data_IF_621652637390
#
_entry.id   IF_621652637390
#
_cell.length_a   1.000
_cell.length_b   1.000
_cell.length_c   1.000
_cell.angle_alpha   90.00
_cell.angle_beta   90.00
_cell.angle_gamma   90.00
#
_symmetry.space_group_name_H-M   'P 1'
#
loop_
_entity.id
_entity.type
_entity.pdbx_description
1 polymer ?
#
# COMPACT_ATOMS: atom_id res chain seq x y z
N UNK A 1 10.94 -30.28 10.29
CA UNK A 1 10.38 -29.15 10.43
C UNK A 1 8.86 -30.30 10.88
N UNK A 2 8.16 -29.18 10.96
CA UNK A 2 6.52 -30.12 11.75
C UNK A 2 5.37 -29.84 10.67
N UNK A 3 4.60 -31.00 11.18
CA UNK A 3 3.59 -30.79 9.91
C UNK A 3 2.60 -29.31 9.89
N UNK A 4 2.63 -28.66 11.00
CA UNK A 4 2.17 -27.26 11.26
C UNK A 4 2.71 -26.28 10.36
N UNK A 5 4.44 -26.48 10.63
CA UNK A 5 5.14 -25.76 9.72
C UNK A 5 5.05 -25.82 8.28
N UNK A 6 5.07 -26.88 7.87
CA UNK A 6 5.21 -27.18 6.28
C UNK A 6 3.75 -26.31 6.23
N UNK A 7 2.86 -26.75 6.77
CA UNK A 7 1.34 -26.00 6.54
C UNK A 7 1.18 -24.64 5.97
N UNK A 8 2.22 -23.98 6.97
CA UNK A 8 2.82 -22.27 6.86
C UNK A 8 3.12 -21.98 5.80
N UNK A 9 4.06 -23.32 5.34
CA UNK A 9 4.84 -22.58 4.59
C UNK A 9 4.50 -22.91 2.93
N UNK A 10 3.32 -23.57 2.79
CA UNK A 10 2.17 -23.43 1.77
C UNK A 10 1.59 -22.28 1.64
N UNK A 11 0.72 -21.81 3.09
CA UNK A 11 -0.12 -20.74 3.10
C UNK A 11 -0.51 -20.23 4.34
N UNK A 12 -0.89 -19.23 4.90
CA UNK A 12 -1.69 -18.37 5.98
C UNK A 12 -2.45 -19.03 6.15
N UNK A 13 -2.53 -19.69 7.38
CA UNK A 13 -3.78 -20.16 7.97
C UNK A 13 -4.41 -19.56 9.28
N UNK A 14 -5.95 -20.00 9.52
CA UNK A 14 -6.62 -20.47 11.00
C UNK A 14 -5.97 -20.99 11.88
N UNK A 15 -6.19 -20.82 12.94
CA UNK A 15 -6.40 -21.98 13.74
C UNK A 15 -4.83 -22.98 13.84
N UNK A 16 -4.07 -22.46 14.39
CA UNK A 16 -2.27 -23.26 14.06
C UNK A 16 -2.45 -23.65 15.62
N UNK A 17 -2.48 -24.75 16.11
CA UNK A 17 -1.78 -25.16 17.37
C UNK A 17 -0.07 -24.70 17.70
N UNK A 18 0.37 -24.23 18.67
CA UNK A 18 1.46 -23.59 18.73
C UNK A 18 2.33 -24.70 19.04
N UNK A 19 1.47 -25.28 20.04
CA UNK A 19 2.22 -26.81 20.64
C UNK A 19 3.19 -27.53 20.14
N UNK A 20 2.16 -27.90 18.65
CA UNK A 20 2.77 -28.35 17.45
C UNK A 20 3.89 -27.75 16.85
N UNK A 21 4.51 -26.85 16.73
CA UNK A 21 5.88 -26.08 16.70
C UNK A 21 7.01 -26.17 17.08
N UNK A 22 8.34 -26.59 16.89
CA UNK A 22 9.52 -26.71 17.63
C UNK A 22 9.55 -24.94 18.08
N UNK A 23 10.86 -25.14 18.60
CA UNK A 23 11.24 -23.24 19.04
C UNK A 23 11.84 -22.42 17.84
N UNK A 24 12.50 -23.03 16.65
CA UNK A 24 13.08 -22.40 15.67
C UNK A 24 11.73 -21.99 15.05
N UNK A 25 11.10 -23.08 14.59
CA UNK A 25 9.41 -22.63 13.55
C UNK A 25 8.55 -22.00 14.28
N UNK A 26 8.28 -21.74 15.46
CA UNK A 26 7.77 -20.39 16.40
C UNK A 26 8.47 -19.45 16.30
N UNK A 27 10.20 -19.13 16.50
CA UNK A 27 10.15 -17.77 15.87
C UNK A 27 10.23 -17.08 15.40
N UNK A 28 9.98 -18.18 14.02
CA UNK A 28 9.52 -17.34 12.87
C UNK A 28 8.00 -16.75 12.62
N UNK A 29 7.43 -17.66 13.23
CA UNK A 29 5.75 -17.55 13.54
C UNK A 29 5.07 -15.87 13.71
N UNK A 30 4.60 -15.86 12.64
CA UNK A 30 3.69 -14.51 13.06
C UNK A 30 2.23 -14.39 13.19
N UNK A 31 1.36 -13.51 13.35
CA UNK A 31 -0.38 -13.57 13.29
C UNK A 31 -0.57 -12.23 13.25
N UNK A 32 -1.42 -11.92 12.76
CA UNK A 32 -2.64 -10.78 12.63
C UNK A 32 -3.44 -11.02 13.38
N UNK A 33 -3.30 -10.46 14.57
CA UNK A 33 -4.21 -10.45 16.42
C UNK A 33 -4.98 -9.27 15.96
N UNK A 34 -6.74 -9.10 16.11
CA UNK A 34 -7.17 -7.39 16.60
C UNK A 34 -7.55 -7.89 18.09
N UNK A 35 -7.10 -7.24 18.85
CA UNK A 35 -7.75 -7.21 20.17
C UNK A 35 -8.60 -6.30 20.60
N UNK A 36 -9.38 -6.13 21.01
CA UNK A 36 -10.30 -5.02 21.61
C UNK A 36 -9.93 -4.34 22.12
N UNK A 37 -9.50 -3.07 22.33
CA UNK A 37 -9.53 -1.71 22.98
C UNK A 37 -10.48 -1.16 23.87
N UNK A 38 -10.79 -1.06 24.61
CA UNK A 38 -11.84 -0.12 24.94
C UNK A 38 -11.90 0.83 24.96
N UNK A 39 -11.33 1.67 24.15
CA UNK A 39 -10.65 3.56 24.22
C UNK A 39 -11.62 3.72 22.52
N UNK A 40 -11.92 3.10 21.42
CA UNK A 40 -12.36 3.16 20.63
C UNK A 40 -13.77 3.81 20.35
N UNK A 41 -13.92 4.63 18.99
CA UNK A 41 -15.04 5.98 18.96
C UNK A 41 -15.89 4.75 17.53
N UNK A 42 -15.72 3.90 17.43
CA UNK A 42 -16.43 3.12 16.17
C UNK A 42 -17.03 2.64 16.90
N UNK A 43 -18.45 2.72 17.31
CA UNK A 43 -20.10 2.11 17.37
C UNK A 43 -20.40 1.02 16.99
N UNK A 44 -19.26 0.56 15.60
CA UNK A 44 -19.72 -0.69 15.16
C UNK A 44 -19.17 -1.71 15.61
N UNK A 45 -19.79 -2.47 16.21
CA UNK A 45 -19.30 -4.10 17.12
C UNK A 45 -19.17 -4.66 15.99
N UNK A 46 -17.58 -4.94 15.45
CA UNK A 46 -17.05 -6.04 14.78
C UNK A 46 -17.14 -6.86 16.03
N UNK A 47 -17.39 -8.35 15.92
CA UNK A 47 -17.44 -9.27 17.01
C UNK A 47 -16.06 -9.29 16.88
N UNK A 48 -15.93 -10.70 17.94
CA UNK A 48 -14.18 -11.53 17.48
C UNK A 48 -14.07 -11.46 16.07
N UNK A 49 -12.63 -11.12 15.54
CA UNK A 49 -12.01 -11.25 14.52
C UNK A 49 -10.81 -12.54 14.79
N UNK A 50 -11.13 -13.36 13.48
CA UNK A 50 -10.30 -14.50 13.78
C UNK A 50 -8.75 -14.28 13.41
N UNK A 51 -7.88 -14.56 14.00
CA UNK A 51 -6.30 -14.26 14.00
C UNK A 51 -6.21 -15.53 13.02
N UNK A 52 -5.24 -14.97 11.97
CA UNK A 52 -4.37 -15.90 11.18
C UNK A 52 -2.64 -15.52 11.62
N UNK A 53 -2.44 -16.52 11.15
CA UNK A 53 -0.86 -17.54 11.81
C UNK A 53 -0.23 -17.41 9.83
N UNK A 54 0.86 -16.74 9.96
CA UNK A 54 1.84 -16.58 8.53
C UNK A 54 3.40 -16.51 9.33
N UNK A 55 3.99 -17.11 8.26
CA UNK A 55 5.56 -16.72 8.52
C UNK A 55 6.48 -15.51 7.74
N UNK A 56 7.27 -15.51 7.92
CA UNK A 56 7.64 -13.57 7.54
C UNK A 56 8.26 -13.91 6.19
N UNK A 57 7.72 -12.80 5.57
CA UNK A 57 7.58 -13.23 3.99
C UNK A 57 6.27 -13.41 3.67
N UNK A 58 4.94 -13.45 4.29
CA UNK A 58 3.70 -13.47 3.43
C UNK A 58 3.11 -12.47 4.07
N UNK A 59 3.10 -11.59 4.47
CA UNK A 59 2.32 -10.25 5.07
C UNK A 59 1.04 -10.13 3.60
N UNK A 60 1.42 -10.37 2.48
CA UNK A 60 0.16 -9.72 1.59
C UNK A 60 -0.24 -10.67 1.52
N UNK A 61 -0.20 -11.90 1.29
CA UNK A 61 -1.02 -13.55 1.17
C UNK A 61 -1.89 -13.50 3.06
N UNK A 62 -1.06 -13.28 3.58
CA UNK A 62 -1.74 -13.28 5.22
C UNK A 62 -2.80 -12.04 5.64
N UNK A 63 -2.84 -11.02 4.85
CA UNK A 63 -3.77 -9.64 4.82
C UNK A 63 -4.72 -10.19 3.96
N UNK A 64 -4.90 -10.87 2.85
CA UNK A 64 -5.93 -11.28 2.39
C UNK A 64 -6.73 -12.36 2.77
N UNK A 65 -5.89 -13.42 3.47
CA UNK A 65 -6.75 -14.75 4.11
C UNK A 65 -7.28 -13.75 5.43
N UNK A 66 -6.77 -12.72 5.92
CA UNK A 66 -7.15 -11.77 7.00
C UNK A 66 -8.80 -11.41 6.41
N UNK A 67 -8.67 -11.20 5.52
CA UNK A 67 -9.62 -10.23 4.71
C UNK A 67 -11.15 -10.93 4.66
N UNK A 68 -10.34 -12.15 3.81
CA UNK A 68 -11.53 -12.99 3.21
C UNK A 68 -12.05 -13.82 4.67
N UNK A 69 -11.33 -14.48 5.78
CA UNK A 69 -12.09 -14.81 6.87
C UNK A 69 -12.98 -13.89 7.73
N UNK A 70 -12.85 -13.06 7.95
CA UNK A 70 -13.25 -11.53 8.25
C UNK A 70 -14.28 -10.59 7.85
N UNK A 71 -14.40 -10.70 6.52
CA UNK A 71 -14.82 -9.37 5.63
C UNK A 71 -16.44 -8.95 6.10
N UNK A 72 -16.98 -9.56 6.11
CA UNK A 72 -18.41 -9.11 7.04
C UNK A 72 -18.17 -8.18 7.99
N UNK A 73 -17.60 -8.45 8.80
CA UNK A 73 -17.26 -7.75 9.83
C UNK A 73 -16.23 -6.51 9.32
N UNK A 74 -15.20 -6.39 8.70
CA UNK A 74 -14.47 -5.20 8.16
C UNK A 74 -14.99 -4.21 7.54
N UNK A 75 -16.04 -4.80 6.64
CA UNK A 75 -16.72 -3.91 6.14
C UNK A 75 -18.05 -3.26 6.92
N UNK A 76 -18.51 -3.12 7.84
CA UNK A 76 -18.83 -2.26 9.29
C UNK A 76 -17.96 -1.60 9.67
N UNK A 77 -16.04 -1.26 9.08
CA UNK A 77 -15.32 -0.56 10.00
C UNK A 77 -15.57 0.67 8.84
N UNK A 78 -15.59 1.72 9.70
CA UNK A 78 -14.94 3.16 8.76
C UNK A 78 -13.31 3.58 8.78
N UNK A 79 -12.94 2.79 7.92
CA UNK A 79 -11.41 3.35 7.66
C UNK A 79 -10.87 4.29 7.37
N UNK A 80 -12.13 5.52 6.77
CA UNK A 80 -11.30 6.78 7.03
C UNK A 80 -10.71 7.99 8.44
N UNK A 81 -11.61 6.81 9.64
CA UNK A 81 -11.16 7.56 11.15
C UNK A 81 -10.08 6.22 11.53
N UNK A 82 -10.00 6.83 12.28
CA UNK A 82 -8.81 5.82 13.29
C UNK A 82 -9.61 4.64 13.63
N UNK A 83 -9.26 3.38 13.76
CA UNK A 83 -9.91 1.99 13.36
C UNK A 83 -8.71 0.68 14.59
N UNK A 84 -9.61 0.23 15.14
CA UNK A 84 -8.77 -0.95 16.25
C UNK A 84 -7.58 -2.23 15.07
N UNK A 85 -7.87 -2.09 13.69
CA UNK A 85 -6.72 -2.91 13.09
C UNK A 85 -5.43 -2.24 12.92
N UNK A 86 -5.86 -0.37 12.79
CA UNK A 86 -4.64 -0.08 12.48
C UNK A 86 -3.68 -0.14 13.72
N UNK A 87 -3.86 0.02 14.92
CA UNK A 87 -3.32 0.26 16.59
C UNK A 87 -2.65 -1.77 16.85
N UNK A 88 -3.35 -2.35 16.50
CA UNK A 88 -3.34 -4.12 16.50
C UNK A 88 -2.20 -4.61 15.99
N UNK A 89 -1.98 -4.14 14.23
CA UNK A 89 -0.87 -4.86 13.47
C UNK A 89 -0.03 -3.84 13.16
N UNK A 90 1.10 -4.27 12.68
CA UNK A 90 2.53 -3.58 12.23
C UNK A 90 1.76 -2.59 10.79
N UNK A 91 2.36 -1.60 10.50
CA UNK A 91 1.44 -0.55 9.25
C UNK A 91 1.24 -0.95 8.14
N UNK A 92 2.43 -2.02 7.45
CA UNK A 92 2.95 -2.90 6.68
C UNK A 92 1.57 -4.01 6.05
N UNK A 93 0.87 -4.12 7.29
CA UNK A 93 -0.01 -5.53 7.51
C UNK A 93 -1.26 -4.73 7.11
N UNK A 94 -1.35 -3.41 7.93
CA UNK A 94 -2.87 -2.93 7.90
C UNK A 94 -3.01 -2.01 6.32
N UNK A 95 -1.83 -1.70 5.57
CA UNK A 95 -1.88 -1.22 4.11
C UNK A 95 -2.42 -2.29 3.47
N UNK A 96 -1.74 -3.84 3.27
CA UNK A 96 -2.21 -4.83 3.13
C UNK A 96 -3.43 -5.29 3.28
N UNK A 97 -4.25 -4.96 4.26
CA UNK A 97 -5.84 -5.27 4.48
C UNK A 97 -6.40 -4.29 3.75
N UNK A 98 -5.93 -2.83 4.04
CA UNK A 98 -6.78 -1.95 3.41
C UNK A 98 -6.40 -2.41 1.69
N UNK A 99 -5.51 -2.59 1.53
CA UNK A 99 -5.76 -3.24 0.07
C UNK A 99 -6.83 -4.48 -0.74
N UNK A 100 -6.48 -5.10 0.48
CA UNK A 100 -7.17 -6.61 0.27
C UNK A 100 -8.95 -6.25 0.33
N UNK A 101 -9.44 -5.23 0.76
CA UNK A 101 -10.62 -4.65 1.39
C UNK A 101 -11.09 -3.56 -0.37
N UNK A 102 -9.86 -3.39 -1.12
CA UNK A 102 -10.37 -2.00 -1.78
C UNK A 102 -10.12 -0.65 -1.53
N UNK A 103 -10.20 -0.46 -0.12
CA UNK A 103 -9.82 1.01 0.32
C UNK A 103 -8.66 1.33 0.17
N UNK A 104 -7.34 0.36 -0.39
CA UNK A 104 -6.22 1.33 -1.38
C UNK A 104 -6.23 0.21 -2.47
N UNK A 105 -5.48 0.91 -2.70
CA UNK A 105 -4.92 -0.16 -4.29
C UNK A 105 -3.41 0.49 -4.25
N UNK A 106 -2.39 -0.91 -3.66
CA UNK A 106 -0.93 -0.64 -3.91
C UNK A 106 -0.10 -1.29 -4.65
N UNK A 107 0.54 -0.73 -5.53
CA UNK A 107 1.33 -0.99 -6.39
C UNK A 107 3.01 -1.04 -6.60
N UNK A 108 3.62 -1.73 -6.57
CA UNK A 108 4.95 -1.68 -5.94
C UNK A 108 5.83 -1.86 -7.17
N UNK A 109 6.86 -0.43 -7.75
CA UNK A 109 7.79 -0.72 -8.78
C UNK A 109 9.25 -1.08 -8.46
N UNK A 110 10.36 -0.86 -9.07
CA UNK A 110 11.50 -0.92 -8.69
C UNK A 110 12.19 0.39 -8.09
N UNK A 111 11.69 1.25 -8.53
CA UNK A 111 11.96 2.84 -7.70
C UNK A 111 11.05 3.76 -6.91
N UNK A 112 9.08 2.95 -7.18
CA UNK A 112 8.53 3.59 -7.04
C UNK A 112 7.43 2.92 -6.07
N UNK A 113 6.28 3.53 -5.50
CA UNK A 113 5.28 2.61 -4.70
C UNK A 113 3.93 3.76 -5.32
N UNK A 114 3.05 3.41 -5.57
CA UNK A 114 1.78 3.45 -6.18
C UNK A 114 0.71 3.28 -5.24
N UNK A 115 0.00 4.44 -5.05
CA UNK A 115 -1.02 3.85 -3.58
C UNK A 115 -2.22 5.06 -4.08
N UNK A 116 -3.40 4.43 -4.27
CA UNK A 116 -4.38 4.67 -4.49
C UNK A 116 -5.47 4.70 -3.56
N UNK A 117 -6.57 5.78 -3.25
CA UNK A 117 -7.11 5.81 -1.93
C UNK A 117 -8.66 6.48 -3.07
N UNK A 118 -9.39 5.30 -3.65
CA UNK A 118 -10.64 5.37 -4.34
C UNK A 118 -11.51 5.99 -3.34
N UNK A 119 -11.73 6.46 -2.47
CA UNK A 119 -12.78 6.62 -1.62
C UNK A 119 -11.99 8.51 -1.09
N UNK A 120 -11.21 8.65 -1.50
CA UNK A 120 -10.55 10.05 -1.62
C UNK A 120 -10.43 10.52 -3.06
N UNK A 121 -10.28 9.89 -3.83
CA UNK A 121 -10.09 10.48 -5.12
C UNK A 121 -8.42 11.14 -5.13
N UNK A 122 -7.36 10.08 -4.28
CA UNK A 122 -6.04 10.65 -4.27
C UNK A 122 -5.33 9.72 -4.43
N UNK A 123 -4.24 9.75 -5.69
CA UNK A 123 -3.18 8.51 -5.71
C UNK A 123 -1.78 9.28 -5.28
N UNK A 124 -1.20 8.55 -4.35
CA UNK A 124 0.15 9.11 -4.02
C UNK A 124 1.09 8.21 -4.82
N UNK A 125 2.16 8.82 -5.07
CA UNK A 125 3.33 7.95 -5.63
C UNK A 125 4.97 8.44 -4.72
N UNK A 126 5.19 7.61 -4.21
CA UNK A 126 6.29 7.51 -2.86
C UNK A 126 7.64 7.04 -3.69
N UNK A 127 8.68 7.06 -2.89
CA UNK A 127 9.63 6.41 -3.97
C UNK A 127 9.76 5.04 -2.79
N UNK A 128 10.96 3.69 -3.49
CA UNK A 128 10.44 3.04 -3.03
C UNK A 128 10.73 2.27 -1.38
N UNK A 129 12.50 2.99 -1.64
CA UNK A 129 13.23 2.96 -0.46
C UNK A 129 12.13 3.41 0.95
N UNK A 130 11.63 4.98 0.34
CA UNK A 130 10.75 5.43 1.30
C UNK A 130 9.61 5.11 2.02
N UNK A 131 8.61 4.24 1.37
CA UNK A 131 7.70 3.25 1.72
C UNK A 131 8.38 2.68 2.68
N UNK A 132 9.13 1.71 2.33
CA UNK A 132 9.47 0.81 2.81
C UNK A 132 10.21 1.03 4.43
N UNK A 133 11.09 2.18 4.55
CA UNK A 133 11.97 2.09 5.63
C UNK A 133 11.32 3.28 6.33
N UNK A 134 10.41 4.02 6.12
CA UNK A 134 9.67 4.44 6.69
C UNK A 134 8.11 4.81 6.95
N UNK A 135 7.63 3.81 7.20
CA UNK A 135 6.13 3.71 7.33
C UNK A 135 4.96 4.71 7.98
N UNK A 136 5.72 5.23 9.15
CA UNK A 136 4.98 6.38 9.80
C UNK A 136 5.27 7.72 9.13
N UNK A 137 6.04 8.14 8.05
CA UNK A 137 6.36 9.14 7.33
C UNK A 137 6.36 9.13 5.79
N UNK A 138 5.69 8.34 5.36
CA UNK A 138 5.23 8.05 3.75
C UNK A 138 4.62 9.27 3.25
N UNK A 139 3.81 10.01 3.97
CA UNK A 139 2.91 10.83 3.43
C UNK A 139 3.49 12.48 4.01
N UNK A 140 4.10 13.30 2.98
CA UNK A 140 4.40 14.51 3.13
C UNK A 140 5.14 15.22 1.64
N UNK A 141 4.20 15.84 1.80
CA UNK A 141 4.67 17.22 0.15
C UNK A 141 5.83 17.78 -0.06
N UNK A 142 5.95 18.25 1.57
CA UNK A 142 6.91 19.46 1.88
C UNK A 142 8.78 19.12 1.08
N UNK A 143 9.08 17.67 1.96
CA UNK A 143 10.61 17.92 1.05
C UNK A 143 10.99 16.51 1.34
N UNK A 144 9.87 15.41 1.28
CA UNK A 144 9.98 13.83 1.61
C UNK A 144 9.62 13.34 -0.16
N UNK A 145 10.03 12.18 -0.14
CA UNK A 145 10.28 11.40 -1.34
C UNK A 145 9.07 10.76 -1.99
N UNK A 146 8.01 11.99 -2.06
CA UNK A 146 6.20 11.72 -2.38
C UNK A 146 5.85 12.13 -3.27
N UNK A 147 4.52 12.24 -4.01
CA UNK A 147 3.79 13.44 -4.48
C UNK A 147 2.65 12.66 -3.96
N UNK A 148 1.65 13.72 -4.17
CA UNK A 148 0.29 13.77 -4.05
C UNK A 148 -0.56 14.03 -5.61
N UNK A 149 -1.32 13.15 -6.26
CA UNK A 149 -2.40 14.02 -7.46
C UNK A 149 -4.00 13.55 -6.67
N UNK A 150 -4.57 14.63 -6.41
CA UNK A 150 -5.72 15.02 -6.08
C UNK A 150 -7.12 14.92 -7.22
N UNK A 151 -7.94 14.10 -7.34
CA UNK A 151 -9.22 14.49 -8.16
C UNK A 151 -8.94 14.32 -9.88
N UNK A 152 -7.80 13.77 -10.05
CA UNK A 152 -7.29 13.13 -11.22
C UNK A 152 -6.63 11.72 -11.33
N UNK A 153 -6.81 10.82 -12.24
CA UNK A 153 -5.65 9.51 -12.56
C UNK A 153 -4.61 9.93 -12.45
N UNK A 154 -3.50 8.80 -12.47
CA UNK A 154 -2.11 9.68 -13.32
C UNK A 154 -2.67 9.19 -15.11
N UNK A 155 -3.07 8.61 -15.69
CA UNK A 155 -3.63 8.59 -16.79
C UNK A 155 -4.07 9.52 -17.50
N UNK A 156 -5.34 10.16 -16.65
CA UNK A 156 -5.33 11.52 -17.13
C UNK A 156 -4.59 12.72 -17.20
N UNK A 157 -4.06 12.30 -16.07
CA UNK A 157 -2.78 13.89 -15.95
C UNK A 157 -1.72 13.51 -16.79
N UNK A 158 -1.50 11.74 -17.50
CA UNK A 158 -0.42 11.76 -18.31
C UNK A 158 -1.27 12.07 -19.93
N UNK A 159 -2.32 12.03 -19.88
CA UNK A 159 -2.96 12.09 -21.32
C UNK A 159 -3.30 14.02 -21.43
N UNK A 160 -3.22 14.44 -20.27
CA UNK A 160 -3.22 16.21 -20.58
C UNK A 160 -2.51 16.87 -20.81
N UNK A 161 -0.82 16.45 -20.80
CA UNK A 161 0.34 17.27 -21.37
C UNK A 161 0.13 17.00 -23.03
N UNK A 162 0.82 17.50 -23.43
CA UNK A 162 1.83 17.38 -24.85
C UNK A 162 2.69 16.04 -24.94
N UNK A 163 3.29 16.05 -25.77
CA UNK A 163 4.36 14.44 -26.47
C UNK A 163 5.69 14.56 -25.05
N UNK A 164 5.97 15.75 -24.59
CA UNK A 164 7.20 15.97 -23.81
C UNK A 164 6.31 16.43 -22.26
N UNK A 165 6.36 15.83 -21.30
CA UNK A 165 6.01 16.37 -19.83
C UNK A 165 7.10 16.31 -19.05
N UNK A 166 7.30 18.05 -18.48
CA UNK A 166 8.51 18.15 -17.52
C UNK A 166 8.31 18.12 -16.00
N UNK A 167 9.34 18.06 -15.44
CA UNK A 167 9.18 18.74 -13.88
C UNK A 167 8.50 19.79 -13.91
N UNK A 168 8.41 21.11 -14.57
CA UNK A 168 8.28 22.18 -14.39
C UNK A 168 6.57 21.76 -14.81
N UNK A 169 5.94 21.57 -15.70
CA UNK A 169 4.81 21.13 -16.18
C UNK A 169 3.67 20.94 -14.89
N UNK A 170 4.25 19.60 -14.18
CA UNK A 170 3.80 19.03 -13.52
C UNK A 170 3.91 19.49 -12.15
N UNK A 171 4.50 20.04 -11.81
CA UNK A 171 4.98 21.42 -10.73
C UNK A 171 4.28 22.62 -10.55
N UNK A 172 3.40 22.71 -11.75
CA UNK A 172 2.84 24.23 -12.01
C UNK A 172 1.00 23.14 -11.99
N UNK A 173 1.03 22.00 -11.94
CA UNK A 173 -0.40 21.45 -12.05
C UNK A 173 -1.13 21.47 -10.62
N UNK A 174 -2.14 22.27 -10.55
CA UNK A 174 -3.07 22.06 -9.23
C UNK A 174 -3.43 20.90 -8.65
N UNK A 175 -3.60 20.29 -9.51
CA UNK A 175 -3.94 18.54 -9.08
C UNK A 175 -2.35 18.44 -7.98
N UNK A 176 -1.62 18.49 -8.24
CA UNK A 176 -0.09 18.12 -7.83
C UNK A 176 0.51 19.12 -6.55
N UNK A 177 0.94 17.58 -5.41
CA UNK A 177 1.53 18.38 -4.58
C UNK A 177 2.63 17.54 -4.38
N UNK A 178 3.46 17.73 -3.76
CA UNK A 178 5.23 17.12 -3.73
C UNK A 178 6.00 17.18 -4.47
N UNK A 179 6.31 16.50 -4.47
CA UNK A 179 8.01 16.30 -5.65
C UNK A 179 7.22 15.56 -6.73
N UNK A 180 6.98 16.66 -7.90
CA UNK A 180 6.73 15.64 -9.19
C UNK A 180 7.83 14.58 -9.64
N UNK A 181 8.79 14.76 -9.52
CA UNK A 181 10.00 13.70 -9.94
C UNK A 181 9.20 12.59 -10.24
N UNK A 182 8.71 11.95 -8.64
CA UNK A 182 7.91 10.67 -8.68
C UNK A 182 7.03 10.29 -9.45
N UNK A 183 6.50 11.82 -10.03
CA UNK A 183 5.18 10.96 -11.02
C UNK A 183 5.87 10.81 -12.40
N UNK A 184 7.17 11.35 -12.78
CA UNK A 184 7.73 11.11 -14.40
C UNK A 184 8.09 9.74 -13.91
N UNK A 185 9.12 9.44 -12.75
CA UNK A 185 9.50 8.40 -12.43
C UNK A 185 8.32 7.01 -12.70
N UNK A 186 7.35 7.24 -12.13
CA UNK A 186 6.46 6.21 -12.25
C UNK A 186 5.94 6.17 -13.42
N UNK A 187 5.98 7.20 -14.26
CA UNK A 187 5.47 6.85 -16.08
C UNK A 187 6.80 5.85 -16.42
N UNK A 188 7.79 5.79 -16.28
CA UNK A 188 8.83 5.76 -16.65
C UNK A 188 8.59 3.92 -16.16
N UNK A 189 8.73 3.49 -15.00
CA UNK A 189 8.40 2.14 -14.79
C UNK A 189 7.33 1.35 -14.56
N UNK A 190 6.16 2.41 -14.71
CA UNK A 190 5.13 1.46 -15.26
C UNK A 190 5.19 1.29 -16.22
N UNK A 191 4.53 -0.12 -16.74
CA UNK A 191 4.35 -0.32 -18.44
C UNK A 191 3.09 -0.43 -19.18
N UNK A 192 2.13 0.43 -18.02
CA UNK A 192 0.99 1.05 -18.46
C UNK A 192 0.95 2.47 -19.64
N UNK A 193 2.50 3.17 -19.17
CA UNK A 193 2.47 4.21 -20.36
C UNK A 193 3.90 4.05 -21.09
N UNK A 194 3.94 4.40 -22.55
CA UNK A 194 4.98 4.12 -23.46
C UNK A 194 6.11 5.75 -23.26
N UNK A 195 7.25 5.61 -22.45
CA UNK A 195 7.51 7.15 -23.05
C UNK A 195 9.08 6.39 -22.62
N UNK A 196 10.06 7.58 -22.94
CA UNK A 196 11.22 7.87 -22.84
C UNK A 196 11.73 8.94 -21.75
N UNK A 197 12.82 8.84 -20.95
CA UNK A 197 13.32 9.62 -20.33
C UNK A 197 14.38 11.05 -21.20
N UNK A 198 13.59 11.90 -21.19
CA UNK A 198 14.83 13.00 -21.77
C UNK A 198 15.07 14.26 -21.04
N UNK A 199 16.43 15.18 -21.34
CA UNK A 199 15.79 16.18 -21.03
C UNK A 199 15.85 17.36 -21.96
N UNK A 200 14.71 18.07 -21.20
CA UNK A 200 13.88 19.25 -22.03
C UNK A 200 14.29 20.62 -21.35
N UNK A 201 15.17 21.96 -22.02
CA UNK A 201 15.38 22.71 -21.35
C UNK A 201 16.16 22.93 -20.01
N UNK A 202 17.32 21.91 -20.35
CA UNK A 202 17.07 21.55 -18.92
C UNK A 202 16.92 20.93 -17.91
N UNK A 203 16.09 21.12 -17.86
CA UNK A 203 15.19 20.10 -16.55
C UNK A 203 15.24 18.86 -17.02
N UNK A 204 14.49 17.86 -16.13
CA UNK A 204 14.04 16.53 -16.24
C UNK A 204 12.64 15.94 -16.71
N UNK A 205 12.20 15.44 -17.88
CA UNK A 205 10.83 15.55 -18.74
C UNK A 205 11.07 13.99 -19.14
N UNK A 206 9.96 13.51 -19.02
CA UNK A 206 9.33 12.55 -20.18
C UNK A 206 8.96 12.84 -21.69
N UNK A 207 8.84 11.99 -22.55
CA UNK A 207 8.99 12.13 -23.70
C UNK A 207 7.86 10.83 -24.32
N UNK A 208 6.54 11.17 -24.47
CA UNK A 208 5.58 10.08 -24.97
C UNK A 208 6.00 9.29 -26.34
N UNK A 209 5.98 8.36 -26.52
CA UNK A 209 5.86 7.79 -27.39
C UNK A 209 4.77 7.45 -27.88
N UNK A 210 4.69 8.06 -29.68
CA UNK A 210 3.01 7.31 -30.28
C UNK A 210 3.41 6.40 -30.95
N UNK A 211 2.49 5.20 -29.97
CA UNK A 211 2.46 4.13 -31.00
C UNK A 211 1.65 3.85 -32.13
#
# INVERSE_FOLDING_TARGET
>A
MTKEYDRLTEHPRTAIDHSNLNYDERAQLRKIKVTKSSDMTNKGGAGRLTTIYYLEGDKQEAAEVFVEENRDKLETIDFSRKDPIQRAVSREVYDWILHALGEREIEKYDSVVREVRPAENVTWVIGRAHYEEYPMRRYSTGEEPSVRVEKLSLDDLYESFDDVITWSDLGEHNAIEGDARYILDYYRVSKDFTCDPVSHDGEMAIQKRHQ
#
